data_IF_446874637683
#
_entry.id   IF_446874637683
#
_cell.length_a   1.000
_cell.length_b   1.000
_cell.length_c   1.000
_cell.angle_alpha   90.00
_cell.angle_beta   90.00
_cell.angle_gamma   90.00
#
_symmetry.space_group_name_H-M   'P 1'
#
loop_
_entity.id
_entity.type
_entity.pdbx_description
1 polymer ?
#
# COMPACT_ATOMS: atom_id res chain seq x y z
N UNK A 1 27.48 -6.37 -10.26
CA UNK A 1 26.64 -5.70 -9.52
C UNK A 1 25.91 -6.58 -8.44
N UNK A 2 25.75 -6.52 -7.35
CA UNK A 2 25.50 -7.26 -6.12
C UNK A 2 24.08 -6.14 -5.71
N UNK A 3 22.82 -7.35 -5.80
CA UNK A 3 21.79 -6.80 -5.42
C UNK A 3 22.03 -6.11 -4.14
N UNK A 4 21.55 -5.45 -3.41
CA UNK A 4 20.95 -4.62 -2.07
C UNK A 4 20.35 -5.87 -1.18
N UNK A 5 20.66 -6.18 -0.23
CA UNK A 5 19.82 -7.85 0.34
C UNK A 5 19.08 -6.30 1.60
N UNK A 6 18.24 -5.71 0.66
CA UNK A 6 17.30 -5.06 1.98
C UNK A 6 16.29 -6.51 2.36
N UNK A 7 16.10 -6.25 3.65
CA UNK A 7 15.62 -7.53 4.39
C UNK A 7 13.68 -7.03 3.42
N UNK A 8 13.36 -8.10 3.43
CA UNK A 8 12.20 -8.02 2.88
C UNK A 8 11.17 -6.92 3.53
N UNK A 9 11.39 -6.90 5.05
CA UNK A 9 10.26 -5.98 5.48
C UNK A 9 10.74 -4.54 5.34
N UNK A 10 11.93 -3.66 5.09
CA UNK A 10 12.38 -3.06 4.75
C UNK A 10 11.41 -2.60 3.77
N UNK A 11 11.83 -3.22 2.25
CA UNK A 11 10.86 -2.95 1.18
C UNK A 11 9.53 -2.77 1.19
N UNK A 12 8.43 -3.70 2.00
CA UNK A 12 7.39 -3.63 2.47
C UNK A 12 6.93 -2.51 2.66
N UNK A 13 7.86 -2.07 3.91
CA UNK A 13 7.57 -0.67 3.93
C UNK A 13 7.66 0.22 3.81
N UNK A 14 8.62 0.55 2.96
CA UNK A 14 8.75 1.83 1.59
C UNK A 14 7.59 1.59 0.49
N UNK A 15 7.20 0.54 0.11
CA UNK A 15 5.71 0.51 -0.56
C UNK A 15 5.03 1.21 0.08
N UNK A 16 4.51 0.34 1.32
CA UNK A 16 3.31 1.09 2.18
C UNK A 16 3.19 2.47 2.27
N UNK A 17 4.41 2.99 2.38
CA UNK A 17 4.94 4.48 2.70
C UNK A 17 4.89 5.58 1.40
N UNK A 18 5.21 4.70 0.17
CA UNK A 18 4.78 5.05 -1.22
C UNK A 18 3.16 5.61 -1.32
N UNK A 19 2.55 4.66 -1.06
CA UNK A 19 0.89 4.37 -1.45
C UNK A 19 0.44 5.26 -0.17
N UNK A 20 0.69 5.12 1.15
CA UNK A 20 -0.24 5.84 1.71
C UNK A 20 0.20 7.35 1.89
N UNK A 21 1.22 7.80 1.42
CA UNK A 21 1.83 9.37 1.00
C UNK A 21 1.68 9.83 0.03
N UNK A 22 1.25 9.20 -0.98
CA UNK A 22 1.22 9.45 -2.48
C UNK A 22 -0.57 10.35 -2.31
N UNK A 23 -0.33 11.59 -2.97
CA UNK A 23 -1.71 12.21 -2.94
C UNK A 23 -3.02 11.30 -4.32
N UNK A 24 -3.93 10.74 -3.60
CA UNK A 24 -4.42 9.93 -4.26
C UNK A 24 -5.86 11.17 -4.75
N UNK A 25 -5.53 11.86 -4.14
CA UNK A 25 -7.12 12.90 -4.07
C UNK A 25 -7.01 13.80 -6.00
N UNK A 26 -6.10 13.54 -6.24
CA UNK A 26 -5.75 13.93 -7.42
C UNK A 26 -6.05 13.17 -8.87
N UNK A 27 -5.98 11.93 -8.22
CA UNK A 27 -6.71 10.86 -9.52
C UNK A 27 -8.08 10.48 -9.25
N UNK A 28 -8.48 9.91 -10.66
CA UNK A 28 -10.02 9.17 -9.98
C UNK A 28 -10.40 8.21 -9.00
N UNK A 29 -9.49 7.91 -8.61
CA UNK A 29 -9.73 7.27 -7.15
C UNK A 29 -10.05 7.64 -5.97
N UNK A 30 -9.93 8.97 -5.92
CA UNK A 30 -10.07 9.99 -4.68
C UNK A 30 -8.95 9.47 -3.92
N UNK A 31 -9.31 9.87 -2.77
CA UNK A 31 -8.31 10.34 -1.36
C UNK A 31 -8.29 8.49 -0.64
N UNK A 32 -7.18 7.90 0.03
CA UNK A 32 -7.02 6.81 -0.10
C UNK A 32 -8.60 6.38 1.68
N UNK A 33 -8.74 7.51 2.47
CA UNK A 33 -9.61 7.37 3.32
C UNK A 33 -10.76 6.71 2.53
N UNK A 34 -11.32 6.85 1.33
CA UNK A 34 -12.38 6.30 0.67
C UNK A 34 -12.75 4.71 0.65
N UNK A 35 -11.16 4.62 0.42
CA UNK A 35 -11.30 2.63 0.01
C UNK A 35 -10.07 2.25 0.85
N UNK A 36 -9.81 2.78 2.21
CA UNK A 36 -9.11 2.19 3.21
C UNK A 36 -9.83 1.15 3.96
N UNK A 37 -11.69 1.34 4.42
CA UNK A 37 -11.94 0.23 4.64
C UNK A 37 -12.26 -0.86 4.02
N UNK A 38 -12.51 -0.43 2.81
CA UNK A 38 -12.64 -1.75 1.64
C UNK A 38 -11.08 -2.68 1.89
N UNK A 39 -10.19 -1.95 1.42
CA UNK A 39 -8.47 -2.51 1.75
C UNK A 39 -8.40 -3.30 3.07
N UNK A 40 -9.18 -2.70 4.07
CA UNK A 40 -9.01 -3.66 5.69
C UNK A 40 -9.76 -4.88 5.15
N UNK A 41 -10.69 -4.70 4.74
CA UNK A 41 -12.26 -5.81 4.52
C UNK A 41 -11.63 -6.76 3.55
N UNK A 42 -10.61 -6.91 2.60
CA UNK A 42 -9.95 -7.49 1.21
C UNK A 42 -8.88 -8.00 2.57
N UNK A 43 -7.88 -7.35 2.82
CA UNK A 43 -7.00 -8.02 3.77
C UNK A 43 -7.00 -8.89 5.04
N UNK A 44 -8.78 -8.93 5.70
CA UNK A 44 -8.99 -9.53 6.49
C UNK A 44 -10.10 -10.58 6.03
N UNK A 45 -10.70 -10.48 5.20
CA UNK A 45 -11.06 -11.85 4.45
C UNK A 45 -10.62 -12.09 2.95
N UNK A 46 -9.51 -12.99 3.19
CA UNK A 46 -8.56 -13.62 1.83
C UNK A 46 -9.44 -14.59 1.02
N UNK A 47 -10.03 -15.05 1.43
CA UNK A 47 -11.22 -15.65 1.20
C UNK A 47 -12.52 -15.19 1.21
N UNK A 48 -13.10 -14.67 -0.23
CA UNK A 48 -14.51 -14.73 -0.37
C UNK A 48 -14.94 -16.15 -1.13
#
# INVERSE_FOLDING_TARGET
MSLPSTSTADAKNEQANMVYNFDWSSTSLGPIDLWEPAIKTAMAHPYG
#
